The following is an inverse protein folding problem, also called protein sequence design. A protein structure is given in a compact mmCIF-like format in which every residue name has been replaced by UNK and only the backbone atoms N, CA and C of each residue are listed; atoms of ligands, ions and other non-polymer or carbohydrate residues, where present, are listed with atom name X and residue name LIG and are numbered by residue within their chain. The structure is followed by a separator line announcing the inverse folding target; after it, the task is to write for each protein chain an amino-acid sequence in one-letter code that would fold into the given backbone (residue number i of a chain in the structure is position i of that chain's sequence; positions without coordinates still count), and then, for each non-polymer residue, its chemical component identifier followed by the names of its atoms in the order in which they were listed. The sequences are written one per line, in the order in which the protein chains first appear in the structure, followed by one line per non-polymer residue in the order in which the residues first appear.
data_IF_619096638808
#
_entry.id   IF_619096638808
#
_cell.length_a   1.000
_cell.length_b   1.000
_cell.length_c   1.000
_cell.angle_alpha   90.00
_cell.angle_beta   90.00
_cell.angle_gamma   90.00
#
_symmetry.space_group_name_H-M   'P 1'
#
loop_
_entity.id
_entity.type
_entity.pdbx_description
1 polymer ?
#
# COMPACT_ATOMS: atom_id res chain seq x y z
N UNK A 1 -8.07 33.48 -14.44
CA UNK A 1 -7.73 32.35 -13.62
C UNK A 1 -7.44 30.98 -14.45
N UNK A 2 -6.19 31.05 -15.26
CA UNK A 2 -5.90 30.33 -15.89
C UNK A 2 -5.75 28.63 -14.66
N UNK A 3 -5.74 27.78 -15.54
CA UNK A 3 -5.32 25.97 -14.91
C UNK A 3 -3.82 26.17 -14.99
N UNK A 4 -3.07 25.82 -13.59
CA UNK A 4 -1.53 25.74 -13.30
C UNK A 4 -1.38 25.28 -14.16
N UNK A 5 -0.19 25.19 -14.97
CA UNK A 5 0.57 24.37 -16.07
C UNK A 5 1.12 22.68 -15.36
N UNK A 6 0.57 22.41 -14.63
CA UNK A 6 0.85 21.07 -14.14
C UNK A 6 0.23 19.99 -13.96
N UNK A 7 -1.31 20.20 -14.17
CA UNK A 7 -1.81 18.97 -14.29
C UNK A 7 -1.71 18.24 -15.62
N UNK A 8 -1.31 18.62 -16.45
CA UNK A 8 -1.34 17.78 -17.92
C UNK A 8 -0.05 17.58 -17.87
N UNK A 9 0.97 17.39 -17.51
CA UNK A 9 2.33 16.44 -17.75
C UNK A 9 2.71 14.70 -16.37
N UNK A 10 1.53 15.42 -15.94
CA UNK A 10 2.20 14.25 -14.44
C UNK A 10 1.06 12.60 -15.18
N UNK A 11 0.24 12.89 -16.25
CA UNK A 11 -1.05 11.75 -16.33
C UNK A 11 -0.25 11.07 -17.76
N UNK A 12 1.20 11.41 -18.46
CA UNK A 12 1.55 10.26 -19.32
C UNK A 12 3.04 9.41 -19.00
N UNK A 13 2.65 9.44 -18.13
CA UNK A 13 4.32 8.55 -17.38
C UNK A 13 3.84 7.48 -16.30
N UNK A 14 2.12 7.75 -15.87
CA UNK A 14 1.90 6.87 -15.10
C UNK A 14 0.52 6.05 -15.11
N UNK A 15 0.10 5.47 -14.62
CA UNK A 15 -0.66 3.57 -15.20
C UNK A 15 -2.00 4.76 -14.43
N UNK A 16 -3.12 3.90 -15.43
CA UNK A 16 -4.46 4.32 -15.01
C UNK A 16 -4.87 4.49 -13.56
N UNK A 17 -4.10 3.33 -12.91
CA UNK A 17 -4.45 2.45 -11.43
C UNK A 17 -3.82 3.01 -10.68
N UNK A 18 -2.56 3.79 -10.91
CA UNK A 18 -1.45 5.04 -9.75
C UNK A 18 -2.43 6.21 -9.80
N UNK A 19 -2.85 6.63 -11.00
CA UNK A 19 -3.98 7.60 -11.07
C UNK A 19 -4.92 7.40 -9.69
N UNK A 20 -5.90 6.70 -10.00
CA UNK A 20 -7.41 6.01 -9.37
C UNK A 20 -6.47 6.51 -7.90
N UNK A 21 -5.72 5.81 -7.88
CA UNK A 21 -5.29 5.44 -6.45
C UNK A 21 -4.48 6.60 -5.63
N UNK A 22 -4.17 8.22 -6.27
CA UNK A 22 -3.66 9.04 -6.23
C UNK A 22 -4.60 9.93 -4.51
N UNK A 23 -3.36 10.62 -3.58
CA UNK A 23 -3.99 11.12 -2.64
C UNK A 23 -5.37 10.15 -1.91
N UNK A 24 -5.44 9.03 -1.80
CA UNK A 24 -6.42 7.79 -1.95
C UNK A 24 -6.34 7.40 -0.10
N UNK A 25 -6.94 7.15 0.39
CA UNK A 25 -6.61 6.38 1.84
C UNK A 25 -7.43 5.33 1.79
N UNK A 26 -6.58 3.95 1.79
CA UNK A 26 -7.32 2.50 1.78
C UNK A 26 -7.68 1.92 2.95
N UNK A 27 -8.60 1.27 3.70
CA UNK A 27 -8.96 0.41 4.57
C UNK A 27 -8.92 -1.52 3.82
N UNK A 28 -7.52 -2.21 4.02
CA UNK A 28 -7.19 -3.23 3.45
C UNK A 28 -7.77 -4.12 4.64
N UNK A 29 -8.92 -5.23 4.68
CA UNK A 29 -8.98 -6.48 5.44
C UNK A 29 -8.05 -7.71 4.86
N UNK A 30 -8.49 -8.57 5.53
CA UNK A 30 -7.08 -9.78 5.43
C UNK A 30 -5.90 -9.47 5.12
N UNK A 31 -5.12 -8.62 4.86
CA UNK A 31 -3.91 -8.03 4.67
C UNK A 31 -2.48 -9.17 5.24
N UNK A 32 -2.82 -9.69 5.85
CA UNK A 32 -2.18 -11.01 6.76
C UNK A 32 -2.12 -12.47 5.43
N UNK A 33 -3.21 -12.36 4.78
CA UNK A 33 -3.15 -13.49 3.98
C UNK A 33 -2.98 -13.19 3.03
N UNK A 34 -1.71 -14.37 1.98
CA UNK A 34 -1.01 -14.60 1.00
C UNK A 34 -1.58 -13.10 -0.05
N UNK A 35 -2.94 -13.06 -0.49
CA UNK A 35 -3.52 -12.16 -1.87
C UNK A 35 -3.19 -10.83 -1.25
N UNK A 36 -3.85 -10.64 0.16
CA UNK A 36 -3.56 -9.48 0.70
C UNK A 36 -2.22 -8.81 0.79
N UNK A 37 -1.57 -9.59 1.12
CA UNK A 37 0.20 -9.31 1.31
C UNK A 37 0.16 -8.80 -0.50
N UNK A 38 0.52 -9.03 -1.23
CA UNK A 38 0.46 -9.04 -2.55
C UNK A 38 -0.26 -7.63 -3.41
N UNK A 39 -0.99 -7.42 -2.38
CA UNK A 39 -1.97 -6.08 -2.43
C UNK A 39 -1.37 -5.17 -2.03
N UNK A 40 -0.92 -5.39 -1.10
CA UNK A 40 -0.06 -4.54 0.06
C UNK A 40 1.22 -4.21 -0.99
N UNK A 41 1.57 -4.79 -1.38
CA UNK A 41 2.68 -4.64 -2.48
C UNK A 41 3.28 -3.95 -3.30
N UNK A 42 1.85 -4.81 -4.09
CA UNK A 42 1.69 -3.98 -5.92
C UNK A 42 1.04 -2.59 -5.14
N UNK A 43 0.53 -2.25 -4.28
CA UNK A 43 0.00 -0.48 -4.02
C UNK A 43 1.01 -0.04 -3.52
N UNK A 44 2.05 -0.19 -2.58
CA UNK A 44 3.34 0.57 -2.19
C UNK A 44 4.66 0.64 -3.48
N UNK A 45 4.42 -0.33 -4.77
CA UNK A 45 5.27 0.01 -5.11
C UNK A 45 4.48 0.66 -6.21
N UNK A 46 3.74 0.28 -6.71
CA UNK A 46 3.03 1.19 -7.93
C UNK A 46 1.87 2.07 -7.85
N UNK A 47 1.47 2.59 -7.36
CA UNK A 47 0.98 3.76 -6.36
C UNK A 47 1.79 4.83 -5.72
N UNK A 48 3.02 5.52 -6.15
CA UNK A 48 3.48 6.32 -4.60
C UNK A 48 3.08 7.15 -4.27
N UNK A 49 2.00 7.50 -4.88
CA UNK A 49 1.12 8.58 -4.67
C UNK A 49 -0.06 8.46 -3.78
N UNK A 50 -0.02 7.70 -2.97
CA UNK A 50 -0.93 7.10 -2.32
C UNK A 50 -1.05 7.74 -1.11
N UNK A 51 -1.91 8.16 -0.57
CA UNK A 51 -2.24 8.94 0.79
C UNK A 51 -1.73 7.82 2.51
N UNK A 52 -2.79 6.91 2.27
CA UNK A 52 -2.73 5.99 3.37
C UNK A 52 -3.66 4.67 3.39
N UNK A 53 -2.58 3.41 4.27
CA UNK A 53 -3.39 2.31 4.02
C UNK A 53 -3.42 1.79 5.62
N UNK A 54 -4.46 1.23 5.93
CA UNK A 54 -5.17 1.37 6.95
C UNK A 54 -5.35 0.02 6.69
N UNK A 55 -4.88 -1.10 7.65
CA UNK A 55 -4.96 -2.70 7.49
C UNK A 55 -5.58 -3.08 9.56
N UNK A 56 -6.67 -3.79 8.89
CA UNK A 56 -7.17 -4.34 10.10
C UNK A 56 -6.52 -5.97 10.21
N UNK A 57 -5.84 -5.91 11.64
CA UNK A 57 -5.11 -6.92 11.86
C UNK A 57 -5.80 -7.97 13.01
N UNK A 58 -6.63 -8.69 12.72
CA UNK A 58 -7.18 -9.94 14.13
C UNK A 58 -6.16 -10.47 15.19
N UNK A 59 -6.26 -10.09 16.20
CA UNK A 59 -5.51 -11.18 17.07
C UNK A 59 -5.80 -12.46 16.77
N UNK A 60 -4.82 -13.79 16.80
CA UNK A 60 -4.89 -14.97 17.01
C UNK A 60 -4.71 -15.47 18.80
N UNK A 61 -5.50 -16.68 18.91
CA UNK A 61 -4.72 -17.23 20.14
C UNK A 61 -3.38 -17.49 20.36
N UNK A 62 -2.87 -16.68 21.55
CA UNK A 62 -1.22 -16.34 21.60
C UNK A 62 -0.50 -15.62 20.91
N UNK A 63 -0.98 -14.83 20.07
CA UNK A 63 -0.12 -13.97 18.80
C UNK A 63 -0.88 -12.79 19.02
N UNK A 64 -0.19 -11.42 19.44
CA UNK A 64 -0.40 -10.05 19.21
C UNK A 64 -0.91 -9.58 18.13
N UNK A 65 -1.64 -8.78 17.41
CA UNK A 65 -1.73 -7.94 16.47
C UNK A 65 -0.55 -7.58 15.96
N UNK A 66 0.97 -7.06 17.03
CA UNK A 66 1.85 -6.16 16.88
C UNK A 66 2.55 -7.38 16.29
N UNK A 67 2.99 -8.56 16.64
CA UNK A 67 3.72 -9.77 16.45
C UNK A 67 3.06 -9.93 15.37
N UNK A 68 1.57 -10.46 14.43
CA UNK A 68 1.39 -10.38 13.37
C UNK A 68 1.73 -9.40 12.09
N UNK A 69 1.33 -7.76 12.75
CA UNK A 69 2.52 -7.18 11.88
C UNK A 69 3.73 -7.29 11.56
N UNK A 70 4.86 -7.64 12.29
CA UNK A 70 5.27 -8.16 12.04
C UNK A 70 5.71 -8.80 11.32
N UNK A 71 5.34 -10.25 11.14
CA UNK A 71 5.21 -11.32 10.26
C UNK A 71 4.90 -10.76 9.19
N UNK A 72 4.01 -9.71 8.78
CA UNK A 72 3.68 -9.41 7.85
C UNK A 72 4.66 -8.63 7.00
N UNK A 73 5.15 -7.36 7.67
CA UNK A 73 6.04 -6.87 7.19
C UNK A 73 7.52 -7.64 6.51
N UNK A 74 7.70 -8.66 7.83
CA UNK A 74 8.94 -10.00 7.84
C UNK A 74 8.60 -10.82 6.00
N UNK A 75 7.18 -11.28 5.99
CA UNK A 75 7.25 -12.48 4.71
C UNK A 75 8.18 -11.78 3.49
N UNK A 76 8.55 -12.96 2.93
CA UNK A 76 8.74 -12.55 1.43
C UNK A 76 7.67 -12.54 0.38
N UNK A 77 7.42 -11.54 0.32
CA UNK A 77 6.27 -10.98 -0.89
C UNK A 77 7.73 -11.20 -1.95
N UNK A 78 7.63 -11.39 -3.36
CA UNK A 78 8.76 -11.68 -4.15
C UNK A 78 9.00 -9.96 -4.65
N UNK A 79 10.22 -9.65 -4.34
CA UNK A 79 10.84 -8.43 -4.27
C UNK A 79 10.76 -7.67 -3.22
N UNK A 80 11.87 -7.92 -2.20
CA UNK A 80 11.67 -7.50 -1.08
C UNK A 80 12.52 -5.57 -1.36
N UNK A 81 12.08 -4.88 -1.08
CA UNK A 81 12.55 -3.49 -0.88
C UNK A 81 12.18 -2.75 0.82
N UNK A 82 13.36 -2.44 1.07
CA UNK A 82 13.38 -2.36 2.80
C UNK A 82 12.36 -2.01 3.38
N UNK A 83 11.54 -2.41 3.97
CA UNK A 83 10.47 -2.11 4.57
C UNK A 83 10.76 -1.29 6.18
N UNK A 84 11.31 -0.03 5.91
CA UNK A 84 11.22 0.60 7.36
C UNK A 84 9.62 1.59 7.09
N UNK A 85 8.66 1.16 8.24
CA UNK A 85 7.90 1.62 8.17
C UNK A 85 7.65 2.68 9.57
N UNK A 86 8.20 3.82 8.65
CA UNK A 86 8.42 5.13 10.22
C UNK A 86 6.54 5.75 10.33
#
# INVERSE_FOLDING_TARGET
MAPRFDESIENACTSTIANFFKNKTIFVTGATGFVGKCLLEKLIRSCPNLHRIYVLIRGKHNITPNERLIQLCASPVEKKKDCNFS
#
